data_IF_147775234027
#
_entry.id   IF_147775234027
#
_cell.length_a   1.000
_cell.length_b   1.000
_cell.length_c   1.000
_cell.angle_alpha   90.00
_cell.angle_beta   90.00
_cell.angle_gamma   90.00
#
_symmetry.space_group_name_H-M   'P 1'
#
loop_
_entity.id
_entity.type
_entity.pdbx_description
1 polymer ?
#
# COMPACT_ATOMS: atom_id res chain seq x y z
N UNK A 1 -3.44 -38.60 -27.52
CA UNK A 1 -2.49 -38.04 -26.74
C UNK A 1 -1.84 -36.70 -27.43
N UNK A 2 -2.09 -36.30 -28.38
CA UNK A 2 -1.48 -35.02 -28.59
C UNK A 2 -2.28 -33.91 -28.08
N UNK A 3 -3.63 -33.32 -27.47
CA UNK A 3 -3.98 -32.77 -26.61
C UNK A 3 -3.34 -33.02 -24.98
N UNK A 4 -2.37 -33.75 -25.01
CA UNK A 4 -1.73 -33.93 -23.46
C UNK A 4 -0.51 -32.79 -23.68
N UNK A 5 -0.05 -32.65 -24.41
CA UNK A 5 1.23 -31.94 -24.61
C UNK A 5 0.82 -30.84 -25.30
N UNK A 6 1.56 -29.46 -24.58
CA UNK A 6 1.44 -28.29 -25.41
C UNK A 6 2.70 -28.62 -26.38
N UNK A 7 2.07 -28.27 -27.53
CA UNK A 7 2.98 -27.75 -28.65
C UNK A 7 4.13 -26.62 -28.25
N UNK A 8 3.72 -25.54 -27.97
CA UNK A 8 4.84 -24.41 -28.07
C UNK A 8 4.31 -23.46 -26.83
N UNK A 9 5.34 -23.46 -25.78
CA UNK A 9 5.13 -22.52 -24.69
C UNK A 9 6.34 -21.58 -23.96
N UNK A 10 6.64 -20.62 -24.16
CA UNK A 10 7.95 -19.44 -23.62
C UNK A 10 7.95 -18.51 -22.60
N UNK A 11 8.68 -18.58 -22.27
CA UNK A 11 9.57 -17.78 -21.41
C UNK A 11 9.85 -16.13 -21.57
N UNK A 12 10.66 -15.39 -20.43
CA UNK A 12 11.23 -14.11 -20.94
C UNK A 12 12.59 -14.56 -22.02
N UNK A 13 13.11 -15.36 -21.79
CA UNK A 13 14.33 -15.61 -22.61
C UNK A 13 13.90 -15.83 -23.86
N UNK A 14 13.19 -16.93 -24.06
CA UNK A 14 12.77 -16.90 -25.65
C UNK A 14 12.35 -16.07 -26.60
N UNK A 15 12.23 -14.29 -26.20
CA UNK A 15 11.44 -13.70 -26.97
C UNK A 15 12.21 -12.31 -26.49
N UNK A 16 12.02 -11.29 -27.76
CA UNK A 16 12.87 -10.10 -27.81
C UNK A 16 11.48 -9.17 -28.25
N UNK A 17 11.34 -7.86 -27.98
CA UNK A 17 10.38 -7.06 -28.45
C UNK A 17 11.27 -6.43 -29.66
N UNK A 18 10.10 -6.57 -30.64
CA UNK A 18 11.17 -6.07 -32.34
C UNK A 18 10.45 -4.18 -31.99
N UNK A 19 11.72 -3.37 -32.15
CA UNK A 19 11.61 -1.68 -32.69
C UNK A 19 10.65 -1.29 -33.30
N UNK A 20 9.72 -0.45 -33.31
CA UNK A 20 8.69 0.13 -33.78
C UNK A 20 8.91 1.49 -33.91
N UNK A 21 8.81 2.05 -35.09
CA UNK A 21 8.87 3.80 -35.08
C UNK A 21 7.57 4.43 -33.91
N UNK A 22 8.79 5.70 -32.98
CA UNK A 22 8.12 5.92 -32.18
C UNK A 22 8.45 8.02 -32.42
N UNK A 23 7.49 8.66 -31.63
CA UNK A 23 7.53 10.19 -31.72
C UNK A 23 7.65 10.31 -30.58
N UNK A 24 7.46 9.39 -29.54
CA UNK A 24 7.77 9.99 -28.07
C UNK A 24 9.26 9.50 -27.74
N UNK A 25 9.64 10.40 -26.48
CA UNK A 25 11.18 9.99 -26.01
C UNK A 25 10.87 9.39 -24.51
N UNK A 26 11.69 8.70 -24.46
CA UNK A 26 11.24 7.90 -22.78
C UNK A 26 10.68 8.78 -21.54
N UNK A 27 11.39 9.69 -21.22
CA UNK A 27 11.18 10.98 -20.60
C UNK A 27 9.57 11.18 -20.46
N UNK A 28 8.97 11.08 -21.54
CA UNK A 28 7.86 11.52 -21.89
C UNK A 28 6.83 10.47 -21.69
N UNK A 29 7.00 9.58 -21.52
CA UNK A 29 6.19 8.15 -21.30
C UNK A 29 5.67 8.37 -19.65
N UNK A 30 3.98 7.90 -19.86
CA UNK A 30 3.64 7.83 -18.80
C UNK A 30 3.64 6.23 -18.85
N UNK A 31 4.18 5.99 -17.36
CA UNK A 31 4.29 4.54 -17.41
C UNK A 31 2.90 4.16 -16.10
N UNK A 32 1.99 5.07 -15.81
CA UNK A 32 1.05 4.77 -14.69
C UNK A 32 -0.26 3.54 -15.36
N UNK A 33 -0.46 2.59 -14.26
CA UNK A 33 -1.18 1.68 -14.41
C UNK A 33 -2.54 1.23 -13.43
N UNK A 34 -3.03 0.47 -13.56
CA UNK A 34 -4.33 -0.08 -13.03
C UNK A 34 -3.94 -1.41 -12.14
N UNK A 35 -4.11 -1.49 -10.79
CA UNK A 35 -4.30 -2.63 -9.89
C UNK A 35 -5.61 -3.21 -10.43
N UNK A 36 -6.30 -2.51 -9.67
CA UNK A 36 -7.83 -2.42 -9.66
C UNK A 36 -8.72 -1.33 -10.10
N UNK A 37 -9.62 -1.39 -10.59
CA UNK A 37 -10.48 -0.37 -10.64
C UNK A 37 -10.51 1.11 -9.77
N UNK A 38 -10.54 0.53 -8.56
CA UNK A 38 -10.09 1.40 -7.60
C UNK A 38 -8.71 2.16 -7.17
N UNK A 39 -7.97 0.97 -7.65
CA UNK A 39 -6.06 1.50 -7.06
C UNK A 39 -5.82 1.52 -8.73
N UNK A 40 -5.41 2.74 -8.86
CA UNK A 40 -4.11 3.68 -9.67
C UNK A 40 -2.56 3.60 -9.46
N UNK A 41 -1.70 2.95 -10.01
CA UNK A 41 -0.03 3.16 -9.31
C UNK A 41 0.47 3.84 -10.31
N UNK A 42 1.35 4.72 -9.89
CA UNK A 42 2.45 5.62 -10.66
C UNK A 42 3.34 4.61 -11.35
N UNK A 43 3.56 3.52 -10.86
CA UNK A 43 4.33 2.79 -11.74
C UNK A 43 3.60 1.52 -11.71
N UNK A 44 4.12 0.56 -12.90
CA UNK A 44 3.61 -0.85 -12.69
C UNK A 44 3.81 -1.95 -11.87
N UNK A 45 4.39 -1.72 -10.58
CA UNK A 45 5.74 -2.27 -9.58
C UNK A 45 4.80 -2.45 -8.50
N UNK A 46 4.68 -3.99 -7.94
CA UNK A 46 4.46 -4.42 -6.41
C UNK A 46 5.13 -5.51 -5.96
N UNK A 47 5.53 -5.30 -4.67
CA UNK A 47 5.85 -6.50 -3.66
C UNK A 47 5.60 -7.57 -3.93
N UNK A 48 6.08 -8.66 -3.41
CA UNK A 48 5.77 -9.37 -3.31
C UNK A 48 5.50 -9.89 -1.24
N UNK A 49 4.29 -10.65 -1.17
CA UNK A 49 3.77 -11.24 0.38
C UNK A 49 5.07 -11.88 0.49
N UNK A 50 6.10 -11.70 0.94
CA UNK A 50 7.09 -12.62 1.58
C UNK A 50 8.04 -12.22 2.61
N UNK A 51 7.79 -13.03 3.49
CA UNK A 51 8.67 -12.16 4.62
C UNK A 51 10.31 -11.78 4.73
N UNK A 52 10.52 -12.12 3.50
CA UNK A 52 12.23 -12.01 3.16
C UNK A 52 12.28 -10.56 2.36
N UNK A 53 10.83 -9.56 1.90
CA UNK A 53 10.35 -8.58 0.87
C UNK A 53 9.46 -7.71 1.49
N UNK A 54 8.50 -8.37 1.60
CA UNK A 54 7.85 -6.94 2.77
C UNK A 54 6.84 -6.73 3.68
N UNK A 55 7.74 -5.87 4.23
CA UNK A 55 7.35 -5.36 5.72
C UNK A 55 6.80 -4.38 5.76
N UNK A 56 6.18 -3.23 6.66
CA UNK A 56 5.89 -1.44 6.78
C UNK A 56 7.12 -1.03 5.80
N UNK A 57 8.23 -1.17 6.35
CA UNK A 57 9.56 -0.91 5.79
C UNK A 57 9.21 -0.35 4.00
N UNK A 58 9.44 -1.80 3.14
CA UNK A 58 9.47 -1.89 2.08
C UNK A 58 8.17 -0.91 1.13
N UNK A 59 6.94 -1.62 2.28
CA UNK A 59 5.69 -0.91 1.81
C UNK A 59 5.52 0.53 1.45
N UNK A 60 5.93 0.86 2.33
CA UNK A 60 6.39 2.63 2.78
C UNK A 60 7.13 3.02 1.81
N UNK A 61 8.49 2.53 1.57
CA UNK A 61 9.44 2.92 0.12
C UNK A 61 8.75 3.07 -1.23
N UNK A 62 7.83 1.76 -1.01
CA UNK A 62 7.60 1.43 -2.58
C UNK A 62 6.22 2.25 -2.78
N UNK A 63 5.25 2.34 -1.70
CA UNK A 63 4.17 3.60 -2.09
C UNK A 63 4.56 4.77 -2.32
N UNK A 64 5.80 5.67 -1.54
CA UNK A 64 6.43 6.46 -1.87
C UNK A 64 6.71 6.76 -3.47
N UNK A 65 7.16 5.49 -4.18
CA UNK A 65 7.89 5.79 -5.54
C UNK A 65 6.51 5.56 -6.15
N UNK A 66 5.83 5.35 -5.74
CA UNK A 66 4.12 5.08 -6.78
C UNK A 66 3.49 4.25 -6.94
N UNK A 67 4.11 3.00 -6.66
CA UNK A 67 3.99 1.32 -6.64
C UNK A 67 3.04 1.03 -5.50
N UNK A 68 3.32 -0.43 -4.87
CA UNK A 68 2.24 -0.82 -4.07
C UNK A 68 3.07 -1.73 -3.27
N UNK A 69 2.90 -1.85 -1.64
CA UNK A 69 3.92 -3.18 -0.98
C UNK A 69 2.61 -4.27 -0.59
N UNK A 70 2.70 -5.32 -0.67
CA UNK A 70 1.74 -6.38 -0.09
C UNK A 70 2.59 -6.56 0.91
N UNK A 71 2.15 -6.43 2.47
CA UNK A 71 2.10 -7.37 3.99
C UNK A 71 2.27 -8.76 3.63
N UNK A 72 3.15 -9.64 3.60
CA UNK A 72 3.23 -11.03 4.08
C UNK A 72 2.40 -11.32 5.25
N UNK A 73 1.91 -12.69 5.12
CA UNK A 73 1.01 -13.37 5.93
C UNK A 73 1.76 -14.27 6.84
N UNK A 74 2.96 -14.46 6.66
CA UNK A 74 3.86 -15.20 7.94
C UNK A 74 4.18 -14.84 9.13
N UNK A 75 2.88 -14.46 9.81
CA UNK A 75 3.07 -13.78 11.44
C UNK A 75 1.80 -13.38 11.65
N UNK A 76 1.40 -13.35 13.17
CA UNK A 76 0.21 -13.11 13.75
C UNK A 76 -0.69 -12.03 12.98
N UNK A 77 -2.16 -12.01 13.02
CA UNK A 77 -2.93 -11.59 12.40
C UNK A 77 -2.88 -10.30 13.15
N UNK A 78 -2.32 -9.82 14.48
CA UNK A 78 -2.06 -8.31 15.07
C UNK A 78 -0.75 -8.07 14.76
N UNK A 79 0.01 -8.99 14.42
CA UNK A 79 0.92 -8.28 13.68
C UNK A 79 1.26 -7.93 12.67
N UNK A 80 0.36 -8.49 11.31
CA UNK A 80 0.04 -8.47 10.27
C UNK A 80 -0.61 -7.20 9.92
N UNK A 81 -1.67 -6.51 11.19
CA UNK A 81 -2.65 -5.42 11.09
C UNK A 81 -1.21 -4.26 11.88
N UNK A 82 -0.49 -4.50 12.24
CA UNK A 82 0.44 -2.96 13.59
C UNK A 82 1.23 -3.01 11.88
N UNK A 83 1.94 -4.07 10.81
CA UNK A 83 2.64 -3.47 9.98
C UNK A 83 2.18 -2.67 8.81
N UNK A 84 0.29 -3.22 8.81
CA UNK A 84 -0.39 -2.11 7.81
C UNK A 84 -0.69 -0.70 8.31
N UNK A 85 -0.73 -0.62 10.21
CA UNK A 85 -0.98 0.44 10.08
C UNK A 85 -0.02 1.37 10.56
N UNK A 86 1.15 0.82 10.28
CA UNK A 86 2.49 1.46 10.21
C UNK A 86 1.94 2.32 8.79
N UNK A 87 2.23 1.33 7.57
CA UNK A 87 2.06 1.90 6.46
C UNK A 87 0.83 3.23 6.99
N UNK A 88 -0.29 3.02 6.81
CA UNK A 88 -1.45 4.03 6.23
C UNK A 88 -0.54 5.66 7.72
N UNK A 89 -0.23 5.38 8.86
CA UNK A 89 0.59 6.02 9.46
C UNK A 89 1.80 7.38 8.71
N UNK A 90 2.43 6.25 7.98
CA UNK A 90 3.56 6.67 7.49
C UNK A 90 3.73 8.36 6.56
N UNK A 91 2.78 8.59 6.18
CA UNK A 91 2.07 9.67 5.51
C UNK A 91 1.20 9.94 5.69
N UNK A 92 0.64 11.20 6.58
CA UNK A 92 -0.98 11.04 6.57
C UNK A 92 -0.55 12.82 5.67
N UNK A 93 -1.71 13.17 4.50
CA UNK A 93 -2.00 14.05 3.92
C UNK A 93 -2.76 15.06 4.54
N UNK A 94 -3.70 15.69 4.89
CA UNK A 94 -4.56 16.02 5.95
C UNK A 94 -5.10 15.23 6.90
N UNK A 95 -4.02 15.71 7.79
CA UNK A 95 -4.84 14.79 9.04
C UNK A 95 -6.55 14.38 9.35
N UNK A 96 -7.19 14.54 8.75
CA UNK A 96 -8.85 14.58 8.91
C UNK A 96 -9.36 13.98 10.41
N UNK A 97 -9.48 14.45 11.40
CA UNK A 97 -10.19 13.99 12.99
C UNK A 97 -8.97 13.62 13.55
N UNK A 98 -8.09 14.60 14.05
CA UNK A 98 -6.91 14.32 14.75
C UNK A 98 -7.28 13.81 15.95
N UNK A 99 -6.25 13.31 16.92
CA UNK A 99 -6.70 12.90 18.09
C UNK A 99 -6.23 14.04 18.90
N UNK A 100 -7.40 14.26 19.35
CA UNK A 100 -7.40 15.25 20.79
C UNK A 100 -7.18 14.94 21.89
N UNK A 101 -6.83 16.08 23.09
CA UNK A 101 -7.22 15.63 24.80
C UNK A 101 -7.91 17.25 25.17
N UNK A 102 -8.86 17.06 26.07
CA UNK A 102 -9.30 18.33 26.95
C UNK A 102 -8.56 19.51 27.78
N UNK A 103 -8.88 20.09 27.72
CA UNK A 103 -7.79 21.12 28.70
C UNK A 103 -7.48 20.16 29.86
N UNK A 104 -8.31 19.97 30.91
CA UNK A 104 -8.30 19.49 31.75
C UNK A 104 -7.51 17.64 31.94
N UNK A 105 -6.82 17.39 31.29
CA UNK A 105 -6.17 16.29 30.72
C UNK A 105 -4.46 16.50 31.39
N UNK A 106 -3.85 15.55 31.79
CA UNK A 106 -2.42 15.70 32.77
C UNK A 106 -1.60 15.77 31.05
N UNK A 107 -0.67 16.72 31.65
CA UNK A 107 0.69 16.31 30.40
C UNK A 107 1.09 15.01 30.14
N UNK A 108 1.37 14.17 31.31
CA UNK A 108 1.45 12.60 31.23
C UNK A 108 0.34 11.94 30.02
N UNK A 109 -0.50 12.70 30.14
CA UNK A 109 -1.76 11.90 28.94
C UNK A 109 -1.75 12.48 28.00
N UNK A 110 -0.70 13.84 27.48
CA UNK A 110 -0.34 14.54 26.50
C UNK A 110 0.33 13.21 25.63
N UNK A 111 1.55 13.14 26.71
CA UNK A 111 3.04 12.32 26.40
C UNK A 111 2.40 10.62 25.76
N UNK A 112 1.84 10.38 26.59
CA UNK A 112 1.55 9.14 26.46
C UNK A 112 0.08 8.59 24.82
N UNK A 113 -0.15 10.11 24.76
CA UNK A 113 -1.19 9.64 23.52
C UNK A 113 0.25 10.43 22.09
N UNK A 114 0.72 11.09 22.40
CA UNK A 114 2.02 11.07 21.55
C UNK A 114 3.09 10.15 21.07
N UNK A 115 3.48 9.42 21.61
CA UNK A 115 3.95 8.40 22.19
C UNK A 115 3.25 7.14 20.65
N UNK A 116 1.52 6.92 21.67
CA UNK A 116 0.73 5.95 21.26
C UNK A 116 0.67 6.33 19.64
N UNK A 117 0.09 7.21 19.67
CA UNK A 117 0.12 7.84 17.83
C UNK A 117 1.28 7.95 17.17
N UNK A 118 2.41 8.20 17.61
CA UNK A 118 3.81 8.25 17.61
C UNK A 118 3.45 9.97 16.87
N UNK A 119 2.55 10.51 17.32
CA UNK A 119 2.63 12.46 16.63
C UNK A 119 3.32 13.25 17.37
N UNK A 120 3.63 14.24 17.07
CA UNK A 120 4.86 15.33 17.70
C UNK A 120 3.81 16.34 18.46
N UNK A 121 2.70 16.83 18.27
CA UNK A 121 1.92 17.46 19.13
C UNK A 121 0.44 16.98 18.49
N UNK A 122 -0.61 17.36 19.88
CA UNK A 122 -1.51 17.19 19.98
C UNK A 122 -2.42 18.46 20.17
N UNK A 123 -4.04 18.58 18.75
CA UNK A 123 -4.94 19.67 19.56
C UNK A 123 -5.25 19.60 20.51
N UNK A 124 -5.64 20.53 21.38
CA UNK A 124 -6.86 20.53 22.55
C UNK A 124 -8.06 21.44 22.19
N UNK A 125 -8.99 20.29 22.66
CA UNK A 125 -10.37 20.92 22.22
C UNK A 125 -11.71 20.43 23.68
N UNK A 126 -12.43 21.39 23.29
CA UNK A 126 -13.23 21.20 24.32
C UNK A 126 -14.28 19.69 23.82
N UNK A 127 -15.44 19.72 24.68
CA UNK A 127 -16.53 18.53 24.95
C UNK A 127 -16.90 18.95 23.59
N UNK A 128 -17.66 19.95 23.17
CA UNK A 128 -18.12 20.54 21.60
C UNK A 128 -17.34 20.72 20.19
N UNK A 129 -16.07 20.26 20.53
CA UNK A 129 -15.09 20.13 19.68
C UNK A 129 -14.58 21.17 19.24
N UNK A 130 -14.61 22.72 19.91
CA UNK A 130 -13.92 23.67 19.98
C UNK A 130 -12.85 23.75 19.97
N UNK A 131 -11.78 24.46 19.31
CA UNK A 131 -10.22 24.29 18.91
C UNK A 131 -9.71 24.96 20.21
N UNK A 132 -9.20 24.73 21.52
CA UNK A 132 -9.03 25.88 22.42
C UNK A 132 -7.46 25.74 22.32
N UNK A 133 -6.52 25.26 22.14
CA UNK A 133 -5.12 25.03 22.17
C UNK A 133 -4.32 24.12 21.18
N UNK A 134 -2.95 23.95 21.03
CA UNK A 134 -2.06 22.82 20.76
C UNK A 134 -1.16 22.71 21.91
N UNK A 135 -0.58 21.12 22.25
CA UNK A 135 0.32 21.46 23.02
C UNK A 135 1.54 20.31 21.88
N UNK A 136 2.80 20.45 22.13
CA UNK A 136 3.53 19.81 21.41
C UNK A 136 4.88 19.15 22.32
N UNK A 137 5.83 18.31 21.43
CA UNK A 137 6.96 17.62 22.07
C UNK A 137 7.96 18.73 22.49
N UNK A 138 7.83 19.77 21.83
CA UNK A 138 8.60 20.71 22.50
C UNK A 138 8.21 21.81 24.06
N UNK A 139 6.76 21.94 23.88
CA UNK A 139 6.30 22.18 25.10
C UNK A 139 6.75 21.29 26.84
N UNK A 140 6.85 19.93 26.36
CA UNK A 140 6.79 18.92 27.29
C UNK A 140 8.33 18.66 28.00
N UNK A 141 9.31 18.94 26.86
CA UNK A 141 10.77 19.06 26.52
C UNK A 141 11.55 19.61 28.47
N UNK A 142 10.83 20.53 28.67
CA UNK A 142 11.38 21.49 29.54
C UNK A 142 10.48 21.53 31.06
N UNK A 143 9.56 20.16 31.18
CA UNK A 143 8.35 20.72 32.59
C UNK A 143 9.50 19.44 33.49
N UNK A 144 9.42 20.46 34.85
CA UNK A 144 9.86 19.46 35.58
C UNK A 144 8.75 18.73 36.24
N UNK A 145 7.73 19.02 36.67
CA UNK A 145 6.36 18.52 36.73
C UNK A 145 5.25 18.17 35.78
N UNK A 146 4.89 16.71 35.95
CA UNK A 146 4.32 15.71 34.95
C UNK A 146 3.27 16.02 35.18
N UNK A 147 2.43 16.40 36.69
CA UNK A 147 1.29 16.13 37.17
C UNK A 147 0.28 17.23 36.33
N UNK A 148 1.18 18.60 35.90
CA UNK A 148 0.27 19.83 35.66
C UNK A 148 -0.62 19.10 34.75
N UNK A 149 -1.95 20.09 34.05
CA UNK A 149 -2.81 19.97 33.04
C UNK A 149 -2.56 20.47 32.16
N UNK A 150 -2.20 19.75 30.84
CA UNK A 150 -2.41 20.39 29.47
C UNK A 150 -2.72 22.04 29.72
N UNK A 151 -3.83 22.44 29.52
CA UNK A 151 -4.05 23.69 29.91
C UNK A 151 -3.04 24.83 30.48
N UNK A 152 -2.46 24.28 31.11
CA UNK A 152 -1.30 24.93 32.09
C UNK A 152 -0.35 25.24 31.37
N UNK A 153 0.37 24.66 30.01
CA UNK A 153 1.00 24.53 29.06
C UNK A 153 0.98 24.67 27.57
N UNK A 154 -0.24 24.27 27.25
CA UNK A 154 -0.47 24.47 26.33
C UNK A 154 -0.46 25.87 25.09
N UNK A 155 0.13 25.97 23.95
CA UNK A 155 0.21 26.68 23.29
C UNK A 155 -1.41 27.29 23.06
N UNK A 156 -2.01 28.48 23.54
CA UNK A 156 -3.34 29.14 23.58
C UNK A 156 -3.41 29.92 22.83
N UNK A 157 -2.75 30.87 22.30
CA UNK A 157 -3.18 32.26 21.88
C UNK A 157 -2.30 32.10 20.76
N UNK A 158 -2.33 33.28 19.37
CA UNK A 158 -2.01 33.12 18.12
C UNK A 158 -1.84 31.68 17.78
N UNK A 159 -2.92 31.16 17.73
CA UNK A 159 -3.17 29.38 17.00
C UNK A 159 -2.88 29.46 15.37
N UNK A 160 -1.99 29.31 14.82
CA UNK A 160 -1.63 29.17 13.37
C UNK A 160 -3.03 28.08 12.84
N UNK A 161 -4.02 28.51 12.71
CA UNK A 161 -5.30 28.11 12.07
C UNK A 161 -5.79 28.51 10.38
N UNK A 162 -6.16 27.41 9.99
CA UNK A 162 -7.11 27.72 8.27
C UNK A 162 -8.58 27.30 7.94
N UNK A 163 -9.11 27.75 7.71
CA UNK A 163 -10.86 27.71 7.46
C UNK A 163 -11.10 27.30 6.17
N UNK A 164 -11.95 26.28 6.13
CA UNK A 164 -12.56 25.80 5.43
C UNK A 164 -11.75 24.89 4.25
N UNK A 165 -11.55 24.39 3.21
CA UNK A 165 -11.10 23.41 2.19
C UNK A 165 -9.20 24.44 1.89
N UNK A 166 -8.33 23.69 2.97
CA UNK A 166 -7.22 24.43 2.38
C UNK A 166 -6.23 23.57 1.23
N UNK A 167 -5.83 24.25 0.07
CA UNK A 167 -5.15 23.32 -0.60
C UNK A 167 -3.58 23.45 -0.21
N UNK A 168 -2.72 22.57 -0.53
CA UNK A 168 -1.26 21.88 0.49
C UNK A 168 -0.60 23.01 -0.21
N UNK A 169 -0.29 24.03 -1.24
CA UNK A 169 0.34 25.52 -1.30
C UNK A 169 -0.29 26.38 -0.62
N UNK A 170 -1.54 26.40 -0.39
CA UNK A 170 -1.46 27.55 0.40
C UNK A 170 -1.41 26.70 2.08
N UNK A 171 -1.52 26.21 2.79
CA UNK A 171 -1.07 25.32 3.94
C UNK A 171 0.07 25.58 4.17
N UNK A 172 1.35 25.30 3.02
CA UNK A 172 2.53 25.49 3.03
C UNK A 172 3.19 27.02 3.24
N UNK A 173 2.28 27.81 2.56
CA UNK A 173 2.59 29.72 2.65
C UNK A 173 2.53 29.71 4.18
N UNK A 174 1.20 29.77 4.52
CA UNK A 174 0.67 29.97 6.05
C UNK A 174 1.73 29.06 7.25
N UNK A 175 2.47 27.52 6.64
CA UNK A 175 3.26 27.64 8.11
C UNK A 175 4.54 28.19 7.77
N UNK A 176 5.27 28.45 6.37
CA UNK A 176 6.56 29.06 6.70
C UNK A 176 6.44 30.46 7.03
N UNK A 177 5.51 31.08 6.71
CA UNK A 177 5.41 32.61 6.88
C UNK A 177 4.76 32.74 8.73
N UNK A 178 4.04 31.82 9.30
CA UNK A 178 3.91 31.64 10.50
C UNK A 178 4.94 31.38 10.91
N UNK A 179 6.49 30.14 10.64
CA UNK A 179 7.34 29.40 11.02
C UNK A 179 6.70 28.40 12.28
N UNK A 180 5.34 28.12 11.53
CA UNK A 180 5.27 26.69 12.51
C UNK A 180 5.34 25.80 11.80
N UNK A 181 5.46 24.40 12.49
CA UNK A 181 5.34 23.13 11.58
C UNK A 181 3.75 22.25 11.83
N UNK A 182 3.05 23.22 11.45
CA UNK A 182 1.55 22.58 12.29
C UNK A 182 0.30 23.32 11.85
N UNK A 183 -0.59 22.86 11.12
CA UNK A 183 -1.73 24.14 10.85
C UNK A 183 -2.87 23.37 10.72
N UNK A 184 -3.55 24.15 12.17
CA UNK A 184 -4.85 23.52 12.75
C UNK A 184 -5.97 24.36 12.03
N UNK A 185 -6.70 22.60 11.26
CA UNK A 185 -8.01 23.21 10.48
C UNK A 185 -9.36 23.44 10.97
N UNK A 186 -9.86 24.62 10.70
CA UNK A 186 -11.49 24.72 11.22
C UNK A 186 -12.33 24.79 10.44
N UNK A 187 -13.37 24.66 11.03
CA UNK A 187 -14.98 25.34 10.63
C UNK A 187 -15.12 27.03 10.91
N UNK A 188 -16.34 27.41 10.26
CA UNK A 188 -16.80 28.61 10.64
C UNK A 188 -17.12 28.80 12.24
N UNK A 189 -17.58 27.73 13.03
CA UNK A 189 -17.23 27.77 14.27
C UNK A 189 -16.56 27.49 15.35
N UNK A 190 -15.33 27.33 14.60
CA UNK A 190 -13.90 27.35 14.91
C UNK A 190 -13.94 25.80 15.70
N UNK A 191 -14.49 24.79 15.46
CA UNK A 191 -14.27 23.44 15.60
C UNK A 191 -13.06 23.01 14.76
N UNK A 192 -12.35 21.88 15.67
CA UNK A 192 -11.46 21.52 14.52
C UNK A 192 -11.84 20.48 13.48
N UNK A 193 -11.48 20.97 12.24
CA UNK A 193 -12.08 19.62 11.50
C UNK A 193 -10.26 18.49 10.86
N UNK A 194 -9.90 19.32 10.89
CA UNK A 194 -8.39 18.17 10.68
C UNK A 194 -6.95 19.55 11.09
N UNK A 195 -5.84 18.60 10.53
CA UNK A 195 -4.22 19.05 10.95
C UNK A 195 -3.99 18.92 9.75
N UNK A 196 -3.00 20.09 9.51
CA UNK A 196 -1.96 19.56 8.39
C UNK A 196 -0.65 20.01 9.19
N UNK A 197 0.88 19.02 8.48
CA UNK A 197 2.27 18.86 9.16
C UNK A 197 3.06 19.65 8.31
N UNK A 198 4.52 20.01 8.35
CA UNK A 198 5.15 20.66 7.02
C UNK A 198 5.83 19.37 7.33
N UNK A 199 6.05 18.14 8.01
CA UNK A 199 6.70 16.92 7.38
C UNK A 199 5.82 16.15 6.51
N UNK A 200 4.52 16.63 6.40
CA UNK A 200 3.35 16.04 5.68
C UNK A 200 3.88 16.49 4.17
N UNK A 201 4.14 18.07 4.23
CA UNK A 201 4.43 19.05 2.93
C UNK A 201 5.80 18.20 2.50
N UNK A 202 6.25 18.22 3.12
CA UNK A 202 7.79 18.07 2.79
C UNK A 202 7.71 16.48 1.97
N UNK A 203 7.12 15.72 2.67
CA UNK A 203 7.05 14.25 2.00
C UNK A 203 6.00 14.10 0.90
N UNK A 204 5.28 15.17 0.51
CA UNK A 204 4.40 15.33 -1.02
C UNK A 204 5.30 15.70 -1.80
N UNK A 205 6.04 16.64 -1.38
CA UNK A 205 7.25 17.52 -2.83
C UNK A 205 8.55 16.73 -2.88
N UNK A 206 8.92 15.74 -2.08
CA UNK A 206 9.96 14.62 -2.11
C UNK A 206 9.31 13.89 -3.19
N UNK A 207 7.88 13.09 -2.89
CA UNK A 207 7.40 11.70 -3.47
C UNK A 207 5.97 12.39 -4.05
N UNK A 208 6.31 13.37 -5.37
CA UNK A 208 4.61 13.35 -6.32
C UNK A 208 4.28 12.17 -6.95
N UNK A 209 4.77 11.11 -6.85
CA UNK A 209 4.15 10.33 -7.71
C UNK A 209 3.86 9.56 -6.22
N UNK A 210 3.97 9.35 -5.15
CA UNK A 210 3.30 8.64 -4.18
C UNK A 210 2.12 7.89 -4.31
N UNK A 211 1.61 6.58 -3.93
CA UNK A 211 0.75 5.87 -4.60
C UNK A 211 -0.20 5.97 -2.94
N UNK A 212 -0.94 6.96 -3.47
CA UNK A 212 -2.43 7.40 -1.87
C UNK A 212 -3.47 7.01 -1.72
N UNK A 213 -4.13 6.97 -1.16
CA UNK A 213 -5.27 6.67 -0.82
C UNK A 213 -6.24 8.17 -1.11
N UNK A 214 -7.97 7.89 -0.94
CA UNK A 214 -8.52 9.59 -0.89
C UNK A 214 -8.61 10.34 0.36
N UNK A 215 -7.55 9.77 1.06
CA UNK A 215 -7.41 10.88 2.56
C UNK A 215 -5.71 11.11 2.42
N UNK A 216 -5.02 10.79 1.43
CA UNK A 216 -3.89 11.35 1.65
C UNK A 216 -2.89 10.51 1.90
N UNK A 217 -3.05 8.99 2.75
CA UNK A 217 -2.50 7.74 3.56
C UNK A 217 -1.80 7.49 2.54
N UNK A 218 -0.25 6.69 2.55
CA UNK A 218 0.05 5.75 1.61
C UNK A 218 -0.87 4.47 1.31
N UNK A 219 -0.70 4.06 -0.03
CA UNK A 219 -1.70 2.81 -0.04
C UNK A 219 -0.83 1.49 0.28
N UNK A 220 -1.31 0.56 0.89
CA UNK A 220 -0.96 -0.94 1.06
C UNK A 220 -2.07 -2.16 1.20
N UNK A 221 -1.24 -3.25 0.48
CA UNK A 221 -2.19 -4.33 0.58
C UNK A 221 -1.98 -5.25 1.51
N UNK A 222 -2.40 -6.13 1.60
CA UNK A 222 -2.12 -7.59 2.39
C UNK A 222 -2.45 -9.15 1.88
N UNK A 223 -1.61 -9.81 1.93
CA UNK A 223 -1.51 -11.20 2.22
C UNK A 223 -2.89 -11.82 3.48
N UNK A 224 -3.46 -12.65 2.86
CA UNK A 224 -4.85 -13.71 3.53
C UNK A 224 -4.32 -15.31 2.62
N UNK A 225 -4.44 -15.97 3.47
CA UNK A 225 -4.62 -17.59 3.30
C UNK A 225 -5.88 -17.60 2.80
N UNK A 226 -6.80 -18.38 2.87
CA UNK A 226 -7.88 -18.99 2.29
C UNK A 226 -8.60 -19.70 3.62
N UNK A 227 -9.60 -18.93 3.59
CA UNK A 227 -10.83 -19.19 5.15
C UNK A 227 -10.70 -18.02 5.86
N UNK A 228 -9.13 -17.44 5.96
CA UNK A 228 -8.50 -16.84 7.24
C UNK A 228 -9.50 -15.41 7.47
N UNK A 229 -10.84 -15.62 7.77
CA UNK A 229 -11.93 -14.42 7.61
C UNK A 229 -11.67 -13.00 8.74
N UNK A 230 -10.93 -13.83 9.98
CA UNK A 230 -10.79 -13.65 10.82
C UNK A 230 -9.53 -12.31 10.54
N UNK A 231 -8.68 -12.71 10.33
CA UNK A 231 -7.06 -11.92 9.38
C UNK A 231 -7.97 -10.90 8.24
N UNK A 232 -8.84 -10.99 7.71
CA UNK A 232 -9.30 -10.12 7.03
C UNK A 232 -10.11 -9.03 7.32
N UNK A 233 -10.88 -9.19 8.68
CA UNK A 233 -11.73 -8.48 9.72
C UNK A 233 -10.70 -7.58 10.01
N UNK A 234 -9.75 -8.38 10.47
CA UNK A 234 -8.62 -7.30 11.61
C UNK A 234 -8.17 -6.36 10.46
N UNK A 235 -7.55 -6.98 9.52
CA UNK A 235 -6.78 -6.02 8.29
C UNK A 235 -7.13 -4.76 7.19
N UNK A 236 -9.16 -4.79 7.32
CA UNK A 236 -9.90 -3.94 6.69
C UNK A 236 -10.34 -2.83 8.38
N UNK A 237 -10.23 -3.32 9.38
CA UNK A 237 -10.10 -2.44 10.52
C UNK A 237 -8.83 -1.57 10.82
N UNK A 238 -7.58 -1.93 9.87
CA UNK A 238 -6.60 -0.65 9.78
C UNK A 238 -6.88 -0.33 8.74
N UNK A 239 -7.78 -0.07 7.88
CA UNK A 239 -7.45 0.77 6.50
C UNK A 239 -6.90 -0.11 5.41
N UNK A 240 -6.78 -1.53 5.31
CA UNK A 240 -5.89 -2.11 3.91
C UNK A 240 -6.57 -1.38 2.92
N UNK A 241 -5.84 -1.69 1.97
CA UNK A 241 -6.22 -0.87 0.67
C UNK A 241 -7.03 -1.98 -0.37
N UNK A 242 -6.23 -3.07 -0.43
CA UNK A 242 -6.30 -4.50 -1.01
C UNK A 242 -5.73 -5.58 -0.50
N UNK A 243 -6.63 -6.50 -0.46
CA UNK A 243 -6.79 -8.14 0.09
C UNK A 243 -6.00 -8.96 -1.11
N UNK A 244 -4.82 -9.68 -0.73
CA UNK A 244 -4.72 -10.66 -1.68
C UNK A 244 -4.63 -11.88 -1.29
N UNK A 245 -5.39 -12.87 -1.69
CA UNK A 245 -5.91 -14.00 -1.58
C UNK A 245 -4.53 -15.35 -2.02
N UNK A 246 -3.81 -15.15 -2.09
CA UNK A 246 -2.83 -15.90 -2.23
C UNK A 246 -2.59 -17.02 -1.44
N UNK A 247 -2.34 -18.25 -2.75
CA UNK A 247 -2.61 -19.14 -2.58
C UNK A 247 -1.67 -20.07 -3.78
N UNK A 248 -0.78 -21.41 -3.48
CA UNK A 248 -0.29 -22.19 -4.51
C UNK A 248 -1.01 -22.01 -6.23
N UNK A 249 -2.47 -22.84 -5.59
CA UNK A 249 -3.28 -22.93 -6.93
C UNK A 249 -4.46 -22.43 -6.52
N UNK A 250 -4.56 -21.18 -7.09
CA UNK A 250 -5.57 -20.37 -7.02
C UNK A 250 -7.25 -20.40 -7.54
N UNK A 251 -6.86 -21.68 -8.71
CA UNK A 251 -8.18 -22.45 -9.28
C UNK A 251 -8.69 -23.34 -8.81
N UNK A 252 -9.04 -23.05 -7.39
CA UNK A 252 -9.80 -24.32 -6.71
C UNK A 252 -10.24 -23.90 -5.54
N UNK A 253 -11.81 -24.67 -5.71
CA UNK A 253 -13.36 -24.08 -4.92
C UNK A 253 -13.10 -23.64 -3.65
N UNK A 254 -11.88 -23.99 -2.76
CA UNK A 254 -11.74 -22.83 -1.19
C UNK A 254 -11.59 -21.55 -1.56
N UNK A 255 -10.49 -21.44 -2.50
CA UNK A 255 -10.24 -19.96 -2.95
C UNK A 255 -11.13 -19.20 -3.81
N UNK A 256 -11.96 -19.62 -4.57
CA UNK A 256 -12.77 -19.42 -5.52
C UNK A 256 -14.36 -18.55 -4.51
N UNK A 257 -14.39 -19.49 -3.13
CA UNK A 257 -15.79 -19.52 -2.15
C UNK A 257 -14.84 -18.44 -1.27
N UNK A 258 -13.76 -18.37 -1.11
CA UNK A 258 -13.11 -17.71 -0.22
C UNK A 258 -13.03 -15.67 -1.54
N UNK A 259 -12.60 -15.94 -2.52
CA UNK A 259 -13.00 -14.35 -3.29
C UNK A 259 -14.49 -14.21 -3.36
N UNK A 260 -15.87 -14.93 -3.19
CA UNK A 260 -17.02 -15.15 -3.05
C UNK A 260 -17.41 -14.07 -1.99
N UNK A 261 -17.26 -14.69 -0.68
CA UNK A 261 -17.14 -14.31 0.44
C UNK A 261 -16.39 -12.86 0.52
N UNK A 262 -15.10 -13.04 0.44
CA UNK A 262 -14.47 -11.68 0.88
C UNK A 262 -15.52 -10.22 0.09
N UNK A 263 -15.98 -10.71 -0.99
CA UNK A 263 -16.33 -9.64 -1.62
C UNK A 263 -17.52 -9.26 -1.44
N UNK A 264 -18.62 -10.23 -1.47
CA UNK A 264 -20.21 -10.16 -0.26
C UNK A 264 -20.06 -9.63 1.14
N UNK A 265 -18.54 -9.83 2.06
CA UNK A 265 -19.50 -9.26 3.29
C UNK A 265 -18.21 -8.09 3.33
N UNK A 266 -17.77 -7.72 3.07
CA UNK A 266 -16.86 -6.62 3.23
C UNK A 266 -16.72 -5.98 1.90
N UNK A 267 -16.96 -6.05 0.10
CA UNK A 267 -16.81 -5.07 -0.80
C UNK A 267 -15.29 -4.40 -0.84
N UNK A 268 -14.31 -4.97 -0.24
CA UNK A 268 -12.90 -4.32 -0.40
C UNK A 268 -12.34 -4.73 -1.50
N UNK A 269 -11.33 -4.49 -2.64
CA UNK A 269 -10.28 -4.33 -3.62
C UNK A 269 -9.98 -5.77 -2.96
N UNK A 270 -10.28 -6.88 -4.60
CA UNK A 270 -9.36 -8.42 -4.25
C UNK A 270 -8.74 -8.48 -5.06
N UNK A 271 -7.00 -8.83 -5.21
CA UNK A 271 -6.18 -10.09 -5.70
C UNK A 271 -6.53 -11.25 -5.48
N UNK A 272 -6.88 -12.15 -6.21
CA UNK A 272 -6.73 -13.62 -5.90
C UNK A 272 -5.91 -13.91 -7.22
N UNK A 273 -4.93 -15.56 -6.32
CA UNK A 273 -3.99 -15.97 -7.23
C UNK A 273 -3.61 -17.34 -6.38
N UNK A 274 -2.88 -18.24 -7.26
CA UNK A 274 -2.45 -18.04 -8.19
C UNK A 274 -2.14 -18.84 -9.62
N UNK A 275 -2.66 -18.39 -10.79
CA UNK A 275 -3.39 -19.37 -12.10
C UNK A 275 -2.55 -19.08 -12.84
N UNK A 276 -2.62 -19.91 -14.14
CA UNK A 276 -1.47 -20.13 -15.33
C UNK A 276 -1.73 -20.54 -16.37
N UNK A 277 -3.58 -20.24 -16.35
CA UNK A 277 -4.45 -21.04 -17.56
C UNK A 277 -5.10 -19.58 -17.42
N UNK A 278 -6.15 -19.85 -18.97
CA UNK A 278 -6.88 -19.03 -19.48
C UNK A 278 -8.22 -18.98 -18.63
N UNK A 279 -9.36 -20.58 -18.10
CA UNK A 279 -9.43 -20.97 -17.15
C UNK A 279 -9.53 -20.76 -16.12
N UNK A 280 -8.64 -20.86 -15.12
CA UNK A 280 -8.14 -20.23 -13.80
C UNK A 280 -8.59 -19.12 -13.80
N UNK A 281 -7.64 -17.96 -14.54
CA UNK A 281 -8.06 -16.29 -14.57
C UNK A 281 -9.54 -16.42 -14.86
N UNK A 282 -10.60 -16.56 -15.55
CA UNK A 282 -11.67 -16.30 -16.03
C UNK A 282 -12.01 -16.78 -14.40
N UNK A 283 -12.12 -18.31 -13.81
CA UNK A 283 -12.91 -18.43 -12.49
C UNK A 283 -13.07 -17.82 -11.23
N UNK A 284 -11.54 -17.34 -11.68
CA UNK A 284 -11.48 -16.09 -10.23
C UNK A 284 -11.74 -14.80 -10.69
N UNK A 285 -11.95 -14.18 -11.80
CA UNK A 285 -12.80 -13.33 -12.20
C UNK A 285 -14.40 -13.28 -11.87
N UNK A 286 -15.29 -14.22 -12.21
CA UNK A 286 -16.25 -14.44 -12.18
C UNK A 286 -16.62 -15.01 -10.79
N UNK A 287 -15.66 -15.36 -9.83
CA UNK A 287 -15.79 -15.18 -8.39
C UNK A 287 -16.26 -13.23 -7.88
N UNK A 288 -15.60 -13.21 -8.61
CA UNK A 288 -15.26 -11.18 -8.26
C UNK A 288 -13.96 -10.47 -7.67
N UNK A 289 -13.16 -11.87 -8.13
CA UNK A 289 -11.45 -10.69 -7.73
C UNK A 289 -11.52 -9.64 -9.21
N UNK A 290 -10.99 -8.70 -8.19
CA UNK A 290 -10.62 -7.39 -8.82
C UNK A 290 -9.48 -7.03 -9.78
N UNK A 291 -8.21 -7.94 -9.55
CA UNK A 291 -6.91 -8.69 -10.09
C UNK A 291 -6.92 -9.66 -10.37
N UNK A 292 -6.44 -10.60 -10.95
CA UNK A 292 -5.70 -11.69 -10.83
C UNK A 292 -4.31 -11.90 -11.26
N UNK A 293 -3.76 -12.60 -9.96
CA UNK A 293 -2.11 -12.79 -9.74
C UNK A 293 -1.94 -14.45 -10.63
N UNK A 294 -1.28 -14.36 -11.98
CA UNK A 294 -0.77 -14.97 -12.48
C UNK A 294 0.80 -15.39 -12.52
N UNK A 295 1.38 -16.94 -12.39
CA UNK A 295 2.07 -17.31 -12.17
C UNK A 295 2.10 -18.64 -11.70
N UNK A 296 2.50 -20.09 -11.43
CA UNK A 296 2.77 -21.22 -10.85
C UNK A 296 4.22 -21.77 -11.64
N UNK A 297 5.10 -22.13 -10.63
CA UNK A 297 6.41 -22.21 -11.00
C UNK A 297 7.50 -21.18 -11.44
N UNK A 298 7.37 -20.10 -11.73
CA UNK A 298 8.10 -18.82 -12.56
C UNK A 298 9.40 -18.56 -11.80
N UNK A 299 8.79 -18.58 -9.55
CA UNK A 299 9.48 -18.09 -9.59
C UNK A 299 11.13 -18.37 -9.01
N UNK A 300 11.77 -17.68 -8.56
CA UNK A 300 13.68 -17.83 -8.63
C UNK A 300 13.50 -18.85 -7.58
N UNK A 301 13.00 -18.90 -6.48
CA UNK A 301 13.27 -19.80 -5.64
C UNK A 301 11.75 -20.90 -5.59
N UNK A 302 11.48 -21.35 -6.34
CA UNK A 302 10.27 -21.51 -6.35
C UNK A 302 9.94 -23.11 -6.92
N UNK A 303 10.30 -24.25 -6.38
CA UNK A 303 10.61 -25.89 -6.31
C UNK A 303 9.21 -26.91 -6.98
N UNK A 304 8.32 -26.23 -7.27
CA UNK A 304 7.19 -26.12 -7.78
C UNK A 304 7.49 -27.19 -9.31
N UNK A 305 8.16 -26.74 -9.97
CA UNK A 305 8.46 -27.19 -11.46
C UNK A 305 9.23 -28.61 -11.08
N UNK A 306 10.04 -28.45 -10.24
CA UNK A 306 10.92 -29.67 -10.06
C UNK A 306 10.24 -31.01 -8.96
N UNK A 307 9.61 -30.26 -8.22
CA UNK A 307 9.20 -31.56 -7.01
C UNK A 307 7.69 -31.83 -7.96
N UNK A 308 6.46 -31.07 -8.28
CA UNK A 308 5.57 -31.74 -8.55
C UNK A 308 5.57 -31.69 -10.25
N UNK A 309 6.31 -31.13 -11.26
CA UNK A 309 5.98 -31.24 -12.56
C UNK A 309 5.04 -30.12 -12.25
N UNK A 310 4.95 -29.33 -11.75
CA UNK A 310 3.51 -28.59 -12.27
C UNK A 310 4.01 -27.03 -12.99
N UNK A 311 3.71 -26.16 -13.69
CA UNK A 311 3.74 -24.94 -14.16
C UNK A 311 3.49 -24.46 -15.50
N UNK A 312 3.83 -23.47 -15.99
CA UNK A 312 3.58 -22.57 -17.22
C UNK A 312 4.82 -21.86 -17.15
N UNK A 313 5.61 -22.18 -18.92
CA UNK A 313 6.23 -20.76 -19.35
C UNK A 313 5.89 -19.22 -18.96
N UNK A 314 6.45 -18.46 -18.56
CA UNK A 314 5.43 -17.63 -18.01
C UNK A 314 5.13 -16.40 -18.70
N UNK A 315 5.78 -16.01 -19.94
CA UNK A 315 5.40 -15.42 -21.04
C UNK A 315 3.98 -16.14 -21.74
N UNK A 316 3.58 -17.33 -21.58
CA UNK A 316 2.64 -18.03 -22.32
C UNK A 316 1.38 -17.60 -21.08
N UNK A 317 1.92 -17.98 -19.92
CA UNK A 317 0.55 -17.78 -18.69
C UNK A 317 0.23 -16.84 -18.59
N UNK A 318 0.76 -15.49 -18.77
CA UNK A 318 0.48 -13.89 -18.75
C UNK A 318 -0.38 -14.15 -20.22
N UNK A 319 0.33 -14.34 -21.05
CA UNK A 319 -0.51 -13.76 -22.39
C UNK A 319 -2.08 -14.86 -22.38
N UNK A 320 -2.07 -15.83 -21.90
CA UNK A 320 -3.72 -16.77 -21.50
C UNK A 320 -4.21 -15.92 -20.53
N UNK A 321 -3.71 -15.38 -19.91
CA UNK A 321 -4.63 -14.88 -18.61
C UNK A 321 -5.39 -13.26 -18.95
N UNK A 322 -4.32 -12.96 -20.13
CA UNK A 322 -4.91 -11.58 -20.74
C UNK A 322 -5.91 -11.70 -21.75
N UNK A 323 -6.18 -13.19 -22.39
CA UNK A 323 -7.12 -13.19 -23.00
C UNK A 323 -8.18 -13.66 -22.01
N UNK A 324 -7.88 -13.69 -21.47
CA UNK A 324 -9.70 -13.98 -20.52
C UNK A 324 -9.70 -12.48 -19.61
N UNK A 325 -8.94 -12.01 -19.42
CA UNK A 325 -9.68 -10.64 -19.18
C UNK A 325 -9.63 -9.64 -19.84
N UNK A 326 -9.49 -9.61 -21.05
CA UNK A 326 -9.73 -8.53 -21.67
C UNK A 326 -11.49 -8.45 -21.95
N UNK A 327 -11.86 -9.60 -22.19
CA UNK A 327 -13.82 -9.33 -22.30
C UNK A 327 -13.99 -8.64 -20.82
N UNK A 328 -13.41 -8.73 -19.55
CA UNK A 328 -13.38 -8.29 -18.48
C UNK A 328 -13.45 -6.87 -18.14
N UNK A 329 -12.35 -6.37 -18.71
CA UNK A 329 -11.33 -5.76 -18.31
C UNK A 329 -10.38 -5.29 -17.05
N UNK A 330 -10.23 -6.89 -16.37
CA UNK A 330 -9.70 -6.79 -15.13
C UNK A 330 -8.43 -7.08 -15.44
N UNK A 331 -7.48 -5.95 -14.41
CA UNK A 331 -6.04 -6.10 -14.60
C UNK A 331 -5.36 -7.46 -14.03
N UNK A 332 -4.61 -8.15 -15.05
CA UNK A 332 -3.37 -9.06 -14.49
C UNK A 332 -2.27 -8.56 -13.83
N UNK A 333 -1.37 -9.35 -12.80
CA UNK A 333 -0.55 -9.28 -11.96
C UNK A 333 0.56 -10.19 -12.64
N UNK A 334 1.58 -10.00 -13.44
CA UNK A 334 2.86 -10.87 -13.84
C UNK A 334 3.70 -11.47 -12.54
N UNK A 335 3.39 -12.51 -11.87
CA UNK A 335 3.85 -12.84 -10.40
C UNK A 335 5.29 -13.69 -10.70
N UNK A 336 6.51 -13.70 -10.65
CA UNK A 336 8.00 -14.36 -10.66
C UNK A 336 8.35 -14.64 -12.21
N UNK A 337 9.59 -15.08 -11.75
CA UNK A 337 10.25 -15.19 -12.92
C UNK A 337 11.17 -13.75 -13.52
N UNK A 338 11.00 -12.80 -13.34
CA UNK A 338 11.84 -11.52 -13.48
C UNK A 338 13.14 -11.52 -12.81
N UNK A 339 14.30 -11.11 -13.74
CA UNK A 339 15.67 -11.32 -13.04
C UNK A 339 16.12 -9.35 -13.44
N UNK A 340 15.42 -8.68 -14.93
CA UNK A 340 16.20 -7.49 -15.35
C UNK A 340 14.92 -6.78 -15.67
N UNK A 341 14.82 -5.61 -15.86
CA UNK A 341 14.40 -4.64 -16.31
C UNK A 341 13.78 -5.13 -17.56
N UNK A 342 14.24 -5.64 -18.16
CA UNK A 342 13.65 -6.02 -19.98
C UNK A 342 12.67 -6.82 -19.71
N UNK A 343 12.69 -7.82 -18.85
CA UNK A 343 11.42 -8.79 -18.69
C UNK A 343 10.32 -8.38 -17.43
N UNK A 344 10.17 -7.34 -17.14
CA UNK A 344 9.17 -6.36 -16.67
C UNK A 344 8.40 -5.81 -17.82
N UNK A 345 9.60 -5.39 -19.15
CA UNK A 345 8.70 -5.10 -20.33
C UNK A 345 8.29 -5.94 -21.38
N UNK A 346 8.89 -6.55 -21.34
CA UNK A 346 8.36 -8.03 -22.13
C UNK A 346 7.00 -8.92 -20.99
N UNK A 347 6.37 -8.75 -19.73
CA UNK A 347 5.38 -8.65 -19.36
C UNK A 347 4.27 -7.80 -19.41
N UNK A 348 4.58 -6.90 -19.45
CA UNK A 348 3.85 -5.38 -19.23
C UNK A 348 3.27 -5.97 -20.80
N UNK A 349 4.14 -6.03 -22.33
CA UNK A 349 4.04 -6.30 -23.68
C UNK A 349 2.98 -7.66 -23.63
N UNK A 350 3.13 -8.69 -22.82
CA UNK A 350 2.75 -10.04 -22.94
C UNK A 350 0.74 -9.44 -22.88
N UNK A 351 0.72 -8.39 -21.73
CA UNK A 351 -0.57 -8.02 -21.67
C UNK A 351 -0.63 -8.35 -19.97
N UNK A 352 0.29 -7.88 -19.16
CA UNK A 352 -0.03 -7.58 -18.00
C UNK A 352 0.22 -6.40 -17.57
N UNK A 353 -0.63 -5.42 -16.55
CA UNK A 353 -1.14 -4.52 -16.01
C UNK A 353 0.25 -3.95 -15.05
N UNK A 354 0.47 -4.91 -14.23
CA UNK A 354 1.39 -5.05 -12.78
C UNK A 354 2.53 -6.12 -12.87
N UNK A 355 3.56 -5.67 -12.41
CA UNK A 355 4.52 -6.76 -12.36
C UNK A 355 4.28 -6.99 -10.45
N UNK A 356 4.71 -8.25 -9.98
CA UNK A 356 4.93 -8.60 -8.74
C UNK A 356 6.17 -8.99 -8.49
N UNK A 357 7.28 -8.32 -8.01
CA UNK A 357 8.62 -8.50 -7.89
C UNK A 357 8.77 -8.98 -6.34
N UNK A 358 9.88 -9.94 -6.58
CA UNK A 358 10.71 -10.67 -5.05
C UNK A 358 11.94 -10.44 -5.22
N UNK A 359 12.77 -11.10 -5.95
CA UNK A 359 14.00 -11.43 -5.51
C UNK A 359 14.65 -10.40 -6.40
N UNK A 360 14.19 -9.02 -6.87
CA UNK A 360 15.05 -7.67 -7.01
C UNK A 360 14.53 -6.82 -5.98
N UNK A 361 13.51 -6.70 -4.97
CA UNK A 361 13.58 -6.37 -3.54
C UNK A 361 14.05 -6.84 -2.52
N UNK A 362 14.30 -8.24 -2.45
CA UNK A 362 14.79 -8.70 -1.56
C UNK A 362 15.82 -8.76 -0.70
N UNK A 363 17.04 -7.70 -1.59
CA UNK A 363 18.01 -7.13 -1.43
C UNK A 363 18.24 -5.45 -0.60
N UNK A 364 17.33 -4.80 -1.01
CA UNK A 364 17.00 -3.63 -0.57
C UNK A 364 16.92 -3.15 0.75
N UNK A 365 17.62 -1.96 1.41
CA UNK A 365 17.72 -1.58 2.74
C UNK A 365 16.19 -1.78 3.43
N UNK A 366 15.10 -1.63 2.53
CA UNK A 366 13.91 -1.71 3.47
C UNK A 366 13.08 -2.75 2.95
N UNK A 367 13.79 -4.16 2.86
CA UNK A 367 13.48 -5.45 3.32
C UNK A 367 13.42 -5.85 4.52
N UNK A 368 12.87 -6.83 4.65
CA UNK A 368 13.01 -7.20 6.13
C UNK A 368 14.73 -7.80 7.00
N UNK A 369 14.93 -7.99 7.60
CA UNK A 369 16.19 -8.35 7.98
C UNK A 369 17.03 -7.88 8.67
N UNK A 370 18.10 -8.15 8.78
CA UNK A 370 19.75 -7.48 9.57
C UNK A 370 20.43 -7.98 8.33
N UNK A 371 21.24 -6.15 7.76
CA UNK A 371 22.48 -6.24 7.16
C UNK A 371 23.82 -7.37 8.52
N UNK A 372 24.33 -8.75 7.79
CA UNK A 372 25.34 -9.58 7.99
C UNK A 372 26.23 -8.97 7.05
N UNK A 373 27.46 -8.72 7.83
CA UNK A 373 28.71 -8.81 7.08
C UNK A 373 29.14 -10.00 6.77
N UNK A 374 29.00 -10.93 5.99
CA UNK A 374 29.62 -12.72 5.98
C UNK A 374 31.00 -11.94 5.57
N UNK A 375 31.86 -12.76 6.21
CA UNK A 375 33.41 -12.89 6.09
C UNK A 375 33.81 -14.29 5.61
#
# INVERSE_FOLDING_TARGET
>A
MDEKFETVAVTFDDVLLEPRYSEVVPAEVDVSTRLTEQIELKIPIISSPMDTVTESAMAIALAQEGGLGIIHKNMSVAAQAEEVRKVKRSANGIIVNPATLPPEATVVAARDLMDQYNVSGIPITQSDGRLVGIITRRDLRFLENWDLKVSEVMTRENLVTATGTVTLEEAEKVLMEKKVEKLLLVDEDFRLTGLITIKDIDMMRRYPNACRDRQGRLRVGAAVGVHEYQRVERLIGEDVDVLVVDSAHGHSANVIETVRRIKRDWGIEVVAGNVATEEGCRGLIEAGADAVKVGIGPGSICTTRVISGVGVPQITAIRRAARAAAASGRPIIADGGIRYSGDVTKAIAAGAHVVMLGGLLAGLDESPGQRILYR
#
